data_IF_296857576153
#
_entry.id   IF_296857576153
#
_cell.length_a   1.000
_cell.length_b   1.000
_cell.length_c   1.000
_cell.angle_alpha   90.00
_cell.angle_beta   90.00
_cell.angle_gamma   90.00
#
_symmetry.space_group_name_H-M   'P 1'
#
loop_
_entity.id
_entity.type
_entity.pdbx_description
1 polymer ?
#
# COMPACT_ATOMS: atom_id res chain seq x y z
N UNK A 1 9.32 -6.87 13.01
CA UNK A 1 10.56 -6.62 14.44
C UNK A 1 11.09 -5.45 13.82
N UNK A 2 11.92 -5.58 12.60
CA UNK A 2 12.88 -4.15 12.08
C UNK A 2 12.25 -2.99 12.41
N UNK A 3 11.47 -2.26 11.92
CA UNK A 3 10.59 -0.97 12.17
C UNK A 3 9.77 -0.66 13.31
N UNK A 4 10.29 -1.59 14.36
CA UNK A 4 10.25 -1.02 15.88
C UNK A 4 11.63 -0.20 16.62
N UNK A 5 12.27 -1.21 15.70
CA UNK A 5 13.73 -0.49 15.95
C UNK A 5 14.04 1.00 15.52
N UNK A 6 13.02 1.67 14.61
CA UNK A 6 13.22 3.23 14.35
C UNK A 6 12.20 3.99 15.21
N UNK A 7 12.19 4.04 16.57
CA UNK A 7 11.88 5.12 17.17
C UNK A 7 11.87 6.27 17.12
N UNK A 8 10.86 7.65 17.52
CA UNK A 8 11.04 8.98 17.28
C UNK A 8 12.46 9.77 17.32
N UNK A 9 13.25 9.28 17.91
CA UNK A 9 14.70 9.74 18.11
C UNK A 9 15.31 9.10 17.20
N UNK A 10 15.45 8.22 16.91
CA UNK A 10 16.14 7.61 15.81
C UNK A 10 16.35 7.84 14.58
N UNK A 11 15.02 8.32 14.20
CA UNK A 11 14.20 8.80 12.95
C UNK A 11 14.77 10.42 12.50
N UNK A 12 14.85 10.78 13.70
CA UNK A 12 15.41 12.16 13.86
C UNK A 12 16.95 12.50 13.61
N UNK A 13 17.39 11.48 14.18
CA UNK A 13 19.06 11.02 14.08
C UNK A 13 19.77 10.69 12.62
N UNK A 14 18.27 10.07 11.96
CA UNK A 14 19.05 9.17 10.32
C UNK A 14 20.16 10.27 9.79
N UNK A 15 20.96 9.51 9.11
CA UNK A 15 22.21 10.02 8.35
C UNK A 15 21.54 9.60 6.64
N UNK A 16 22.16 9.91 6.04
CA UNK A 16 21.82 9.71 5.02
C UNK A 16 21.96 8.03 4.49
N UNK A 17 22.76 6.87 5.16
CA UNK A 17 23.00 5.65 4.89
C UNK A 17 21.82 5.30 5.83
N UNK A 18 21.41 5.48 7.00
CA UNK A 18 20.31 4.94 7.76
C UNK A 18 19.35 5.07 6.96
N UNK A 19 18.65 6.46 6.27
CA UNK A 19 18.29 6.76 5.67
C UNK A 19 17.84 5.59 4.56
N UNK A 20 18.82 5.00 3.64
CA UNK A 20 18.53 4.51 3.01
C UNK A 20 18.60 2.63 3.89
N UNK A 21 18.87 2.40 4.77
CA UNK A 21 18.13 1.25 5.79
C UNK A 21 16.30 1.66 6.11
N UNK A 22 16.07 2.67 6.27
CA UNK A 22 14.88 2.64 6.80
C UNK A 22 13.71 2.84 5.86
N UNK A 23 14.72 3.31 4.35
CA UNK A 23 13.40 3.10 3.35
C UNK A 23 13.50 1.88 2.29
N UNK A 24 14.77 1.73 1.95
CA UNK A 24 14.96 0.60 1.09
C UNK A 24 14.62 -0.93 1.54
N UNK A 25 14.19 -1.40 2.66
CA UNK A 25 12.95 -2.59 2.60
C UNK A 25 11.64 -2.38 2.34
N UNK A 26 10.98 -1.08 1.95
CA UNK A 26 9.64 -0.58 1.74
C UNK A 26 9.32 -1.72 0.24
N UNK A 27 8.14 -2.27 0.43
CA UNK A 27 7.16 -2.92 -0.84
C UNK A 27 6.94 -1.90 -1.98
N UNK A 28 6.56 -0.66 -1.29
CA UNK A 28 6.41 0.57 -1.95
C UNK A 28 7.38 0.79 -3.03
N UNK A 29 8.82 0.90 -2.46
CA UNK A 29 9.38 1.72 -3.09
C UNK A 29 10.31 0.33 -3.77
N UNK A 30 9.82 -0.91 -3.83
CA UNK A 30 10.60 -1.99 -4.78
C UNK A 30 9.88 -2.14 -6.46
N UNK A 31 9.17 -1.66 -6.30
CA UNK A 31 8.34 -2.15 -7.64
C UNK A 31 8.72 -0.18 -8.65
N UNK A 32 9.93 0.16 -7.92
CA UNK A 32 10.04 1.32 -9.27
C UNK A 32 12.16 1.24 -9.75
N UNK A 33 11.86 -0.13 -9.73
CA UNK A 33 13.30 -0.97 -10.21
C UNK A 33 14.78 -0.09 -9.45
N UNK A 34 15.38 0.97 -9.42
CA UNK A 34 16.34 1.18 -8.50
C UNK A 34 15.69 2.07 -7.92
N UNK A 35 15.38 1.25 -6.46
CA UNK A 35 15.32 1.84 -4.78
C UNK A 35 16.21 3.08 -4.64
N UNK A 36 17.89 2.90 -4.97
CA UNK A 36 19.06 3.62 -4.91
C UNK A 36 18.22 4.62 -4.88
N UNK A 37 18.53 5.23 -6.70
CA UNK A 37 18.12 6.33 -6.96
C UNK A 37 16.70 7.32 -6.74
N UNK A 38 15.66 6.55 -6.38
CA UNK A 38 14.68 7.01 -5.76
C UNK A 38 14.70 7.77 -4.04
N UNK A 39 15.47 7.14 -3.58
CA UNK A 39 15.74 7.19 -2.10
C UNK A 39 16.49 8.73 -2.50
N UNK A 40 17.56 8.68 -3.06
CA UNK A 40 18.62 9.89 -3.51
C UNK A 40 17.48 11.34 -3.99
N UNK A 41 16.66 10.52 -5.07
CA UNK A 41 15.31 12.02 -5.43
C UNK A 41 14.69 12.37 -4.56
N UNK A 42 14.32 11.77 -3.59
CA UNK A 42 13.42 11.76 -1.96
C UNK A 42 14.59 13.26 -1.43
N UNK A 43 15.64 12.64 -1.13
CA UNK A 43 16.93 13.53 -0.04
C UNK A 43 16.98 14.52 -1.10
N UNK A 44 17.05 14.75 -2.35
CA UNK A 44 17.22 15.85 -2.84
C UNK A 44 16.70 16.49 -2.88
N UNK A 45 15.29 16.31 -3.05
CA UNK A 45 13.69 16.87 -3.58
C UNK A 45 12.91 17.49 -2.21
N UNK A 46 13.68 17.30 -1.04
CA UNK A 46 13.18 17.62 0.21
C UNK A 46 13.64 18.17 0.96
N UNK A 47 15.16 17.71 1.14
CA UNK A 47 16.15 18.23 2.19
C UNK A 47 16.31 16.69 3.08
N UNK A 48 17.56 16.46 3.74
CA UNK A 48 17.49 15.40 5.01
C UNK A 48 16.74 15.63 5.88
N UNK A 49 17.16 16.49 6.37
CA UNK A 49 16.73 17.28 8.11
C UNK A 49 15.13 17.74 8.13
N UNK A 50 14.23 17.96 6.94
CA UNK A 50 13.44 18.34 6.51
C UNK A 50 12.21 16.67 6.40
N UNK A 51 12.89 15.88 5.48
CA UNK A 51 12.19 13.91 5.65
C UNK A 51 12.58 13.92 6.91
N UNK A 52 13.44 13.91 7.79
CA UNK A 52 13.75 12.94 9.15
C UNK A 52 12.79 13.97 9.98
N UNK A 53 12.04 15.25 10.33
CA UNK A 53 11.32 15.49 10.45
C UNK A 53 9.75 15.52 10.59
N UNK A 54 9.51 15.21 9.20
CA UNK A 54 8.06 14.90 8.72
C UNK A 54 8.13 13.41 8.97
N UNK A 55 8.93 12.46 8.84
CA UNK A 55 8.50 11.23 8.94
C UNK A 55 8.29 10.81 10.38
N UNK A 56 9.41 11.66 11.46
CA UNK A 56 9.36 11.36 12.60
C UNK A 56 7.99 12.09 13.55
N UNK A 57 6.77 13.08 12.46
CA UNK A 57 6.07 13.66 12.61
C UNK A 57 5.17 12.49 12.34
N UNK A 58 4.88 12.57 11.29
CA UNK A 58 3.60 11.28 10.78
C UNK A 58 3.64 9.79 11.71
N UNK A 59 4.83 9.36 11.65
CA UNK A 59 4.52 8.23 12.78
C UNK A 59 4.64 8.37 14.01
N UNK A 60 5.11 9.66 14.89
CA UNK A 60 5.40 9.52 16.19
C UNK A 60 4.34 11.21 16.84
N UNK A 61 3.87 11.79 16.12
CA UNK A 61 3.12 12.75 16.25
C UNK A 61 2.67 13.34 17.31
N UNK A 62 2.01 14.32 17.73
CA UNK A 62 0.73 13.95 19.08
C UNK A 62 -0.55 14.60 18.34
N UNK A 63 -0.38 15.33 16.98
CA UNK A 63 -1.95 15.49 16.49
C UNK A 63 -1.96 14.03 16.34
N UNK A 64 -3.72 14.01 15.90
CA UNK A 64 -4.60 12.78 15.13
C UNK A 64 -3.99 12.49 13.72
N UNK A 65 -4.09 11.27 13.61
CA UNK A 65 -3.11 10.88 12.24
C UNK A 65 -3.97 11.55 11.28
N UNK A 66 -5.20 11.78 11.17
CA UNK A 66 -5.64 12.72 9.76
C UNK A 66 -4.94 13.83 9.12
N UNK A 67 -4.85 14.81 10.60
CA UNK A 67 -4.19 15.88 10.11
C UNK A 67 -2.64 15.77 10.07
N UNK A 68 -1.51 14.53 10.49
CA UNK A 68 -0.32 14.18 10.20
C UNK A 68 0.15 13.72 9.16
N UNK A 69 -1.27 13.01 8.58
CA UNK A 69 -0.90 11.89 6.85
C UNK A 69 -0.92 13.78 5.86
N UNK A 70 -1.82 14.59 6.39
CA UNK A 70 -2.30 15.10 5.01
C UNK A 70 -1.27 16.38 5.61
N UNK A 71 -0.60 16.59 6.33
CA UNK A 71 0.25 17.60 6.76
C UNK A 71 1.60 17.04 5.92
N UNK A 72 1.76 15.98 5.92
CA UNK A 72 2.97 15.09 5.39
C UNK A 72 2.84 15.41 3.31
N UNK A 73 1.78 14.82 3.16
CA UNK A 73 1.24 14.67 1.53
C UNK A 73 1.45 16.07 0.77
N UNK A 74 1.10 16.97 2.29
CA UNK A 74 1.15 18.79 1.50
C UNK A 74 2.72 19.03 1.64
N UNK A 75 3.80 18.83 2.85
CA UNK A 75 5.01 18.81 2.73
C UNK A 75 5.95 18.22 2.01
N UNK A 76 5.82 17.01 1.91
CA UNK A 76 6.53 16.04 0.83
C UNK A 76 6.41 16.06 -0.31
N UNK A 77 7.67 15.82 -1.44
CA UNK A 77 7.48 15.03 -2.49
C UNK A 77 8.16 13.95 -2.66
N UNK A 78 7.14 13.19 -3.49
CA UNK A 78 7.44 12.20 -4.45
C UNK A 78 7.39 10.98 -2.82
N UNK A 79 6.27 11.05 -2.04
CA UNK A 79 6.07 10.00 -1.06
C UNK A 79 4.31 10.09 -1.42
N UNK A 80 4.02 9.09 -1.94
CA UNK A 80 2.71 8.56 -2.12
C UNK A 80 2.00 7.80 -0.65
N UNK A 81 0.85 7.63 -0.55
CA UNK A 81 -0.03 7.17 0.28
C UNK A 81 0.63 5.87 0.35
N UNK A 82 1.12 4.92 -0.74
CA UNK A 82 1.47 3.22 -0.34
C UNK A 82 2.38 3.37 0.46
N UNK A 83 4.06 4.15 0.73
CA UNK A 83 5.07 4.26 1.32
C UNK A 83 4.52 4.93 2.71
N UNK A 84 3.52 5.53 2.91
CA UNK A 84 3.33 6.56 4.16
C UNK A 84 2.66 5.14 4.85
N UNK A 85 1.73 4.61 4.36
CA UNK A 85 0.84 3.36 4.67
C UNK A 85 1.57 2.43 5.57
N UNK A 86 2.25 1.76 4.50
CA UNK A 86 3.19 0.78 4.89
C UNK A 86 4.34 1.09 5.88
N UNK A 87 5.10 2.35 6.34
CA UNK A 87 5.04 2.55 7.54
C UNK A 87 4.54 2.37 8.68
N UNK A 88 2.95 3.16 8.68
CA UNK A 88 2.12 3.10 9.68
C UNK A 88 1.77 1.71 9.81
N UNK A 89 2.04 0.77 8.82
CA UNK A 89 1.56 -0.41 9.32
C UNK A 89 2.54 -1.53 9.65
N UNK A 90 4.17 -1.21 9.48
CA UNK A 90 5.00 -1.82 9.64
C UNK A 90 5.25 -1.30 11.15
N UNK A 91 4.73 -0.62 11.47
CA UNK A 91 5.04 0.44 13.25
C UNK A 91 4.02 -0.13 14.18
N UNK A 92 2.71 0.21 13.21
CA UNK A 92 1.42 -0.30 14.14
C UNK A 92 0.49 -1.41 13.36
N UNK A 93 1.00 -2.22 13.32
CA UNK A 93 0.62 -3.21 12.51
C UNK A 93 -0.85 -3.90 12.74
N UNK A 94 -1.23 -3.31 14.09
CA UNK A 94 -2.86 -3.79 14.46
C UNK A 94 -3.70 -2.46 14.31
N UNK A 95 -3.52 -1.15 14.08
CA UNK A 95 -3.85 -0.26 13.63
C UNK A 95 -4.24 0.41 12.43
N UNK A 96 -2.88 0.07 11.50
CA UNK A 96 -2.85 0.71 10.37
C UNK A 96 -2.84 -0.21 9.02
N UNK A 97 -3.43 -0.23 7.54
CA UNK A 97 -3.74 -1.25 7.10
C UNK A 97 -2.73 -0.45 5.69
N UNK A 98 -2.07 -1.59 4.50
CA UNK A 98 -1.51 -0.63 3.71
C UNK A 98 -2.52 -0.28 2.63
N UNK A 99 -2.48 0.51 2.39
CA UNK A 99 -2.95 1.38 0.94
C UNK A 99 -2.42 1.37 -0.41
N UNK A 100 -2.69 0.09 -1.17
CA UNK A 100 -1.65 -0.74 -2.29
C UNK A 100 -2.96 -0.86 -3.35
N UNK A 101 -3.12 -1.10 -4.50
CA UNK A 101 -3.81 -1.69 -5.55
C UNK A 101 -4.97 -2.83 -5.15
N UNK A 102 -3.43 -3.38 -4.59
CA UNK A 102 -4.44 -4.88 -4.54
C UNK A 102 -5.64 -5.05 -3.74
N UNK A 103 -5.12 -4.40 -1.79
CA UNK A 103 -5.85 -4.57 -0.94
C UNK A 103 -7.01 -3.76 -1.22
N UNK A 104 -6.99 -2.31 -2.30
CA UNK A 104 -7.87 -1.43 -2.52
C UNK A 104 -9.26 -2.37 -3.08
N UNK A 105 -8.79 -2.98 -4.44
CA UNK A 105 -9.51 -3.34 -5.37
C UNK A 105 -9.97 -5.12 -4.45
N UNK A 106 -9.38 -5.77 -3.44
CA UNK A 106 -10.23 -6.43 -2.74
C UNK A 106 -11.01 -6.41 -1.88
N UNK A 107 -11.03 -4.96 -1.32
CA UNK A 107 -11.73 -4.37 -0.60
C UNK A 107 -12.73 -4.01 -1.53
N UNK A 108 -12.95 -3.32 -2.96
CA UNK A 108 -14.24 -2.96 -3.65
C UNK A 108 -14.93 -4.66 -4.29
N UNK A 109 -14.14 -5.66 -4.55
CA UNK A 109 -14.70 -7.16 -4.25
C UNK A 109 -15.86 -7.81 -3.60
N UNK A 110 -14.84 -6.82 -2.30
CA UNK A 110 -15.78 -7.50 -1.06
C UNK A 110 -17.34 -6.67 -0.82
N UNK A 111 -17.23 -6.15 -2.04
CA UNK A 111 -18.69 -4.76 -1.93
C UNK A 111 -18.66 -3.86 -0.75
N UNK A 112 -17.45 -3.13 -0.03
CA UNK A 112 -16.84 -2.76 0.32
C UNK A 112 -16.74 -1.37 -0.48
N UNK A 113 -17.35 0.09 -0.41
CA UNK A 113 -17.83 0.71 -1.66
C UNK A 113 -17.20 2.68 -0.80
N UNK A 114 -17.52 2.60 0.34
CA UNK A 114 -17.14 3.54 1.57
C UNK A 114 -15.56 4.12 1.03
N UNK A 115 -14.80 3.80 0.86
CA UNK A 115 -13.29 3.65 0.43
C UNK A 115 -13.47 4.57 -0.92
N UNK A 116 -11.82 5.46 -1.06
CA UNK A 116 -11.75 6.20 -2.23
C UNK A 116 -11.36 5.41 -3.26
N UNK A 117 -12.09 5.72 -4.39
CA UNK A 117 -11.72 4.89 -5.52
C UNK A 117 -10.33 5.50 -6.04
N UNK A 118 -10.05 6.61 -6.00
CA UNK A 118 -8.23 7.03 -6.62
C UNK A 118 -7.78 7.48 -5.07
N UNK A 119 -6.38 7.42 -5.67
CA UNK A 119 -5.27 7.90 -4.30
C UNK A 119 -5.15 9.12 -4.54
N UNK A 120 -5.52 9.66 -5.46
CA UNK A 120 -5.33 11.30 -5.45
C UNK A 120 -6.75 11.50 -4.04
N UNK A 121 -7.99 11.21 -4.19
CA UNK A 121 -8.60 11.57 -3.16
C UNK A 121 -8.63 11.01 -1.75
N UNK A 122 -7.34 10.02 -1.51
CA UNK A 122 -6.86 9.92 -0.26
C UNK A 122 -6.20 10.38 0.11
N UNK A 123 -7.08 11.49 1.18
CA UNK A 123 -6.54 12.47 2.75
C UNK A 123 -6.51 11.39 3.66
N UNK A 124 -6.61 12.08 4.81
CA UNK A 124 -6.24 11.57 6.19
C UNK A 124 -6.94 11.08 6.75
N UNK A 125 -8.62 11.32 6.68
CA UNK A 125 -9.52 11.15 6.92
C UNK A 125 -9.83 10.23 6.14
N UNK A 126 -10.52 9.67 5.17
CA UNK A 126 -10.31 8.81 3.92
C UNK A 126 -9.62 7.63 4.38
N UNK A 127 -7.98 7.84 4.81
CA UNK A 127 -7.05 6.52 5.25
C UNK A 127 -7.40 5.80 6.66
N UNK A 128 -8.02 7.09 7.63
CA UNK A 128 -8.43 6.31 9.29
C UNK A 128 -9.79 5.88 8.59
N UNK A 129 -10.72 5.70 7.70
CA UNK A 129 -12.23 5.34 7.42
C UNK A 129 -11.50 3.57 6.48
N UNK A 130 -10.45 4.06 5.81
CA UNK A 130 -10.26 2.71 5.42
C UNK A 130 -9.54 1.69 5.88
N UNK A 131 -8.61 2.41 7.59
CA UNK A 131 -8.35 1.67 8.33
C UNK A 131 -8.87 0.94 9.27
N UNK A 132 -10.28 1.64 9.68
CA UNK A 132 -11.52 1.55 10.38
C UNK A 132 -12.31 0.26 10.01
N UNK A 133 -12.53 0.32 8.28
CA UNK A 133 -12.77 -0.70 8.08
C UNK A 133 -11.87 -2.24 7.77
N UNK A 134 -10.73 -1.77 7.43
CA UNK A 134 -9.62 -3.00 7.77
C UNK A 134 -9.77 -4.19 9.06
N UNK A 135 -9.74 -2.94 10.61
CA UNK A 135 -10.16 -4.10 11.26
C UNK A 135 -11.00 -3.90 11.98
N UNK A 136 -12.13 -4.16 11.25
CA UNK A 136 -13.53 -4.93 10.93
C UNK A 136 -13.50 -5.93 10.70
N UNK A 137 -12.70 -6.27 9.53
CA UNK A 137 -12.17 -7.42 8.94
C UNK A 137 -10.98 -8.20 9.54
N UNK A 138 -10.60 -7.28 10.07
CA UNK A 138 -9.40 -8.23 10.90
C UNK A 138 -10.36 -8.79 12.28
N UNK A 139 -10.79 -8.54 13.21
CA UNK A 139 -11.91 -9.26 13.59
C UNK A 139 -12.96 -10.54 13.49
N UNK A 140 -12.68 -10.35 12.56
CA UNK A 140 -14.11 -11.45 11.27
C UNK A 140 -12.59 -12.37 11.05
N UNK A 141 -11.63 -12.17 10.79
CA UNK A 141 -10.48 -13.16 10.23
C UNK A 141 -9.26 -13.56 11.17
N UNK A 142 -9.82 -13.64 12.52
CA UNK A 142 -8.84 -14.07 13.73
C UNK A 142 -8.96 -15.76 13.79
N UNK A 143 -10.26 -16.71 13.56
CA UNK A 143 -11.04 -17.62 13.37
C UNK A 143 -9.57 -18.81 12.17
N UNK A 144 -9.82 -17.66 11.17
CA UNK A 144 -8.34 -18.11 9.93
C UNK A 144 -7.14 -17.89 10.39
N UNK A 145 -6.87 -17.26 11.22
CA UNK A 145 -5.28 -17.26 11.45
C UNK A 145 -4.64 -15.79 11.33
N UNK A 146 -5.52 -15.21 10.57
CA UNK A 146 -5.07 -13.99 10.19
C UNK A 146 -4.95 -12.63 11.66
N UNK A 147 -3.80 -12.46 11.84
CA UNK A 147 -3.44 -11.77 13.53
C UNK A 147 -3.29 -10.18 13.46
N UNK A 148 -2.98 -9.51 12.35
CA UNK A 148 -2.38 -8.25 12.01
C UNK A 148 -2.70 -7.51 10.77
N UNK A 149 -1.88 -6.65 10.31
CA UNK A 149 -2.96 -5.73 9.20
C UNK A 149 -1.27 -6.29 8.18
N UNK A 150 -0.78 -6.30 8.40
CA UNK A 150 0.49 -6.97 7.62
C UNK A 150 -0.17 -8.44 7.01
N UNK A 151 -0.61 -9.19 8.10
CA UNK A 151 -1.08 -10.30 7.36
C UNK A 151 -2.46 -10.82 6.56
N UNK A 152 -3.17 -9.26 7.21
CA UNK A 152 -4.01 -8.97 6.53
C UNK A 152 -3.87 -8.29 4.72
N UNK A 153 -3.16 -7.61 4.66
CA UNK A 153 -2.40 -6.85 3.55
C UNK A 153 -1.88 -7.51 2.67
N UNK A 154 -1.67 -9.06 2.90
CA UNK A 154 -0.34 -10.09 2.27
C UNK A 154 -1.51 -11.11 1.80
N UNK A 155 -2.81 -11.92 2.97
CA UNK A 155 -4.18 -12.60 2.80
C UNK A 155 -4.46 -11.82 1.21
N UNK A 156 -4.56 -10.42 1.52
CA UNK A 156 -5.72 -9.75 0.35
C UNK A 156 -5.24 -10.11 -1.35
N UNK A 157 -3.24 -9.86 -0.80
CA UNK A 157 -2.59 -9.70 -2.14
C UNK A 157 -2.95 -11.67 -2.69
N UNK A 158 -2.47 -12.29 -2.07
CA UNK A 158 -3.07 -13.44 -2.82
C UNK A 158 -4.08 -13.91 -3.31
N UNK A 159 -5.11 -13.68 -2.42
CA UNK A 159 -6.56 -13.87 -2.86
C UNK A 159 -6.79 -13.27 -4.36
N UNK A 160 -6.39 -11.61 -4.22
CA UNK A 160 -6.52 -11.00 -5.86
C UNK A 160 -5.62 -11.53 -7.10
N UNK A 161 -4.46 -11.94 -6.68
CA UNK A 161 -4.04 -12.64 -7.58
C UNK A 161 -4.31 -13.87 -8.29
N UNK A 162 -4.79 -14.68 -7.51
CA UNK A 162 -5.58 -15.91 -7.87
C UNK A 162 -6.92 -15.34 -8.55
N UNK A 163 -7.44 -14.60 -8.20
CA UNK A 163 -8.61 -13.70 -8.56
C UNK A 163 -7.88 -13.71 -10.45
N UNK A 164 -7.34 -12.80 -10.45
CA UNK A 164 -6.93 -11.98 -11.44
C UNK A 164 -6.71 -13.54 -12.60
N UNK A 165 -5.64 -14.22 -12.10
CA UNK A 165 -5.14 -15.71 -12.87
C UNK A 165 -6.44 -16.57 -13.23
N UNK A 166 -7.32 -16.61 -12.64
CA UNK A 166 -8.91 -17.47 -12.57
C UNK A 166 -9.31 -16.38 -13.54
N UNK A 167 -9.77 -15.38 -13.77
CA UNK A 167 -10.54 -14.20 -14.91
C UNK A 167 -9.86 -14.31 -16.26
N UNK A 168 -8.43 -14.29 -16.04
CA UNK A 168 -7.35 -14.41 -17.34
C UNK A 168 -7.56 -15.81 -18.26
N UNK A 169 -7.65 -16.87 -17.27
CA UNK A 169 -7.86 -18.11 -17.56
C UNK A 169 -8.95 -18.22 -18.45
N UNK A 170 -10.31 -17.68 -18.03
CA UNK A 170 -11.72 -18.15 -18.60
C UNK A 170 -11.62 -17.17 -19.71
N UNK A 171 -11.09 -15.85 -19.52
CA UNK A 171 -11.02 -15.01 -21.11
C UNK A 171 -10.10 -15.18 -22.05
N UNK A 172 -9.19 -15.99 -21.76
CA UNK A 172 -8.01 -16.98 -22.89
C UNK A 172 -9.40 -17.68 -23.26
N UNK A 173 -9.45 -18.73 -22.93
CA UNK A 173 -10.37 -19.72 -22.97
C UNK A 173 -11.76 -19.64 -24.29
N UNK A 174 -12.49 -18.62 -23.54
CA UNK A 174 -13.31 -17.76 -24.34
C UNK A 174 -13.35 -17.39 -25.64
N UNK A 175 -12.20 -16.60 -25.41
CA UNK A 175 -11.17 -16.23 -26.70
C UNK A 175 -10.62 -17.46 -28.14
N UNK A 176 -10.53 -18.03 -27.25
CA UNK A 176 -9.91 -19.35 -28.36
C UNK A 176 -11.41 -20.27 -28.69
N UNK A 177 -12.14 -20.64 -28.07
CA UNK A 177 -13.30 -21.31 -28.58
C UNK A 177 -14.28 -20.18 -29.46
N UNK A 178 -14.17 -19.07 -29.58
CA UNK A 178 -14.80 -18.08 -30.41
C UNK A 178 -13.86 -17.74 -31.55
N UNK A 179 -12.70 -17.92 -31.50
CA UNK A 179 -11.93 -17.80 -32.53
C UNK A 179 -12.00 -19.30 -33.67
N UNK A 180 -12.28 -20.67 -32.99
CA UNK A 180 -12.92 -22.18 -33.62
C UNK A 180 -13.91 -21.75 -34.18
N UNK A 181 -14.83 -21.16 -33.73
CA UNK A 181 -16.02 -20.87 -34.35
C UNK A 181 -16.35 -20.28 -35.47
N UNK A 182 -15.55 -19.15 -35.57
CA UNK A 182 -15.03 -18.15 -36.73
C UNK A 182 -14.55 -18.84 -37.94
N UNK A 183 -13.67 -19.85 -38.00
CA UNK A 183 -12.81 -20.77 -38.74
C UNK A 183 -14.08 -21.84 -39.09
N UNK A 184 -14.98 -22.70 -38.22
CA UNK A 184 -16.08 -23.45 -38.65
C UNK A 184 -16.87 -22.81 -39.95
N UNK A 185 -17.36 -21.31 -39.43
CA UNK A 185 -17.95 -20.91 -40.28
C UNK A 185 -17.69 -20.15 -41.62
N UNK A 186 -16.22 -20.40 -42.27
CA UNK A 186 -15.50 -20.14 -43.25
C UNK A 186 -15.63 -21.27 -44.58
N UNK A 187 -16.18 -22.26 -44.33
CA UNK A 187 -16.11 -23.75 -45.16
C UNK A 187 -18.14 -23.80 -45.69
N UNK A 188 -18.15 -23.05 -46.81
CA UNK A 188 -18.90 -23.33 -47.73
C UNK A 188 -19.37 -21.93 -48.62
N UNK A 189 -18.66 -21.58 -49.96
CA UNK A 189 -18.86 -20.91 -51.10
C UNK A 189 -17.55 -21.28 -51.62
#
# INVERSE_FOLDING_TARGET
>A
KFYKEFTKQKILNLDTDDTYEFLAPLWALKMWGNRHTKIDALIADNGLDKLKKLFAELLYGKDKLEKRWDSFRKNVHGVGPAIMSELLCKIYPKEFIIWNRKTHNAFLQLGINNIPRYESRLDGKNYIVFCDTAKEMLKKSKEVGITDMLHLDYFMWEMFDKIENEVDSIVHIGNSSAQKNKKDLNFDH
#
